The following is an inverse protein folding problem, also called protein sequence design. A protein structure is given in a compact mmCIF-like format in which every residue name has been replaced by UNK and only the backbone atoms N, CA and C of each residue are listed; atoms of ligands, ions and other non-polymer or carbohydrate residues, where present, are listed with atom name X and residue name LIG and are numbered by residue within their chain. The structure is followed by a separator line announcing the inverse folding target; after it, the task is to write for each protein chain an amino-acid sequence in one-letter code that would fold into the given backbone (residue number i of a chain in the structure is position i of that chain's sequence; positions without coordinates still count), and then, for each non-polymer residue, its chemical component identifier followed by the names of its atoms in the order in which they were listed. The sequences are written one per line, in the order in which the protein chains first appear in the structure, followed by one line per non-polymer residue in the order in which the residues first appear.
data_IF_224779676870
#
_entry.id   IF_224779676870
#
_cell.length_a   1.000
_cell.length_b   1.000
_cell.length_c   1.000
_cell.angle_alpha   90.00
_cell.angle_beta   90.00
_cell.angle_gamma   90.00
#
_symmetry.space_group_name_H-M   'P 1'
#
loop_
_entity.id
_entity.type
_entity.pdbx_description
1 polymer ?
#
# COMPACT_ATOMS: atom_id res chain seq x y z
N UNK A 1 -49.07 37.66 -4.43
CA UNK A 1 -48.42 36.78 -3.39
C UNK A 1 -47.86 35.46 -3.96
N UNK A 2 -48.99 35.25 -4.16
CA UNK A 2 -48.63 33.50 -4.51
C UNK A 2 -47.44 33.01 -5.77
N UNK A 3 -47.23 34.06 -6.45
CA UNK A 3 -46.39 33.74 -7.71
C UNK A 3 -44.88 33.87 -7.25
N UNK A 4 -44.59 34.91 -6.30
CA UNK A 4 -43.34 34.70 -5.59
C UNK A 4 -43.14 33.49 -4.80
N UNK A 5 -44.05 33.01 -4.49
CA UNK A 5 -43.92 31.24 -3.51
C UNK A 5 -43.49 30.19 -4.01
N UNK A 6 -44.20 30.14 -5.49
CA UNK A 6 -43.94 29.08 -6.20
C UNK A 6 -42.43 29.15 -6.57
N UNK A 7 -41.70 30.68 -7.03
CA UNK A 7 -40.68 30.78 -7.48
C UNK A 7 -39.55 30.75 -6.87
N UNK A 8 -39.57 30.69 -5.50
CA UNK A 8 -38.78 30.49 -4.60
C UNK A 8 -38.44 29.05 -4.18
N UNK A 9 -39.75 28.42 -4.24
CA UNK A 9 -39.64 26.73 -4.08
C UNK A 9 -39.14 25.92 -4.90
N UNK A 10 -39.44 26.46 -5.94
CA UNK A 10 -38.73 25.87 -7.48
C UNK A 10 -36.97 26.02 -7.55
N UNK A 11 -36.33 27.67 -6.72
CA UNK A 11 -35.24 27.83 -6.69
C UNK A 11 -34.68 26.54 -5.57
N UNK A 12 -35.11 26.72 -4.29
CA UNK A 12 -34.56 25.88 -3.30
C UNK A 12 -35.07 23.91 -3.38
N UNK A 13 -35.88 24.07 -4.39
CA UNK A 13 -35.56 22.41 -4.98
C UNK A 13 -34.28 22.03 -5.84
N UNK A 14 -34.09 23.09 -6.86
CA UNK A 14 -33.07 23.08 -8.09
C UNK A 14 -31.68 22.85 -7.25
N UNK A 15 -31.79 23.68 -6.05
CA UNK A 15 -30.67 23.78 -5.27
C UNK A 15 -30.07 22.38 -4.58
N UNK A 16 -31.18 22.50 -3.65
CA UNK A 16 -31.55 20.76 -3.32
C UNK A 16 -30.77 19.91 -3.98
N UNK A 17 -31.50 19.47 -5.12
CA UNK A 17 -30.94 19.05 -6.29
C UNK A 17 -29.68 19.09 -6.43
N UNK A 18 -28.96 20.17 -6.93
CA UNK A 18 -28.14 20.26 -7.56
C UNK A 18 -26.71 19.72 -6.44
N UNK A 19 -27.26 20.41 -5.19
CA UNK A 19 -26.37 20.02 -3.80
C UNK A 19 -26.32 18.15 -3.69
N UNK A 20 -27.30 17.61 -4.01
CA UNK A 20 -27.65 16.14 -3.75
C UNK A 20 -26.63 15.49 -4.71
N UNK A 21 -26.83 15.88 -6.34
CA UNK A 21 -26.09 15.40 -7.38
C UNK A 21 -24.32 15.83 -7.01
N UNK A 22 -24.25 16.94 -6.75
CA UNK A 22 -23.00 17.02 -6.59
C UNK A 22 -21.99 16.61 -5.34
N UNK A 23 -22.69 16.11 -3.80
CA UNK A 23 -22.63 14.94 -3.55
C UNK A 23 -22.67 13.78 -3.91
N UNK A 24 -23.30 13.13 -4.84
CA UNK A 24 -23.49 11.67 -5.34
C UNK A 24 -22.35 11.69 -6.17
N UNK A 25 -21.90 12.68 -7.12
CA UNK A 25 -20.96 12.88 -8.02
C UNK A 25 -19.46 12.48 -6.87
N UNK A 26 -19.31 13.86 -6.27
CA UNK A 26 -18.34 13.50 -5.24
C UNK A 26 -18.18 12.48 -4.53
N UNK A 27 -19.18 11.58 -4.06
CA UNK A 27 -19.01 10.73 -3.73
C UNK A 27 -18.36 9.38 -4.99
N UNK A 28 -19.16 9.41 -6.27
CA UNK A 28 -18.65 8.53 -7.24
C UNK A 28 -16.94 8.85 -7.37
N UNK A 29 -16.84 10.24 -7.29
CA UNK A 29 -15.64 10.45 -7.51
C UNK A 29 -14.25 9.65 -6.64
N UNK A 30 -14.60 9.64 -5.43
CA UNK A 30 -13.89 9.30 -4.31
C UNK A 30 -14.27 7.54 -4.38
N UNK A 31 -15.18 6.96 -4.87
CA UNK A 31 -15.28 5.55 -5.25
C UNK A 31 -14.31 4.87 -6.79
N UNK A 32 -13.68 5.86 -7.24
CA UNK A 32 -13.13 5.52 -8.05
C UNK A 32 -11.89 5.68 -8.29
N UNK A 33 -11.00 4.59 -9.30
CA UNK A 33 -9.51 4.49 -9.11
C UNK A 33 -9.02 6.04 -10.02
N UNK A 34 -8.71 6.83 -9.51
CA UNK A 34 -8.06 8.31 -10.10
C UNK A 34 -6.49 8.05 -11.08
N UNK A 35 -6.80 8.42 -12.09
CA UNK A 35 -5.92 8.36 -12.73
C UNK A 35 -4.76 9.32 -12.42
N UNK A 36 -2.96 8.57 -12.52
CA UNK A 36 -2.07 9.52 -12.04
C UNK A 36 -1.82 11.04 -13.41
N UNK A 37 -1.22 11.31 -12.95
CA UNK A 37 -0.25 12.71 -14.32
C UNK A 37 0.24 11.65 -15.17
N UNK A 38 1.14 10.82 -14.91
CA UNK A 38 1.89 9.85 -15.84
C UNK A 38 1.27 8.79 -15.58
N UNK A 39 0.99 8.18 -17.05
CA UNK A 39 -0.22 6.84 -17.03
C UNK A 39 0.31 5.72 -17.81
N UNK A 40 1.59 6.31 -18.67
CA UNK A 40 2.44 5.42 -19.55
C UNK A 40 3.62 5.19 -18.55
N UNK A 41 4.51 3.99 -19.08
CA UNK A 41 5.71 3.88 -18.84
C UNK A 41 6.66 3.97 -19.74
N UNK A 42 7.92 4.31 -20.09
CA UNK A 42 9.09 4.66 -21.24
C UNK A 42 9.13 3.86 -22.19
N UNK A 43 8.49 2.51 -22.30
CA UNK A 43 8.05 2.39 -23.28
C UNK A 43 6.80 2.11 -24.36
N UNK A 44 5.81 3.33 -23.66
CA UNK A 44 4.61 3.75 -24.51
C UNK A 44 3.67 2.58 -23.76
N UNK A 45 3.85 2.02 -22.85
CA UNK A 45 2.37 1.13 -22.39
C UNK A 45 2.18 2.35 -20.90
N UNK A 46 0.54 1.36 -21.13
CA UNK A 46 0.34 2.00 -19.83
C UNK A 46 0.75 1.07 -18.61
N UNK A 47 0.53 1.71 -17.40
CA UNK A 47 1.58 1.49 -16.08
C UNK A 47 0.66 0.58 -15.55
N UNK A 48 1.10 -0.43 -14.78
CA UNK A 48 0.87 -1.69 -14.20
C UNK A 48 0.78 -1.13 -12.91
N UNK A 49 -0.16 -2.19 -11.68
CA UNK A 49 -0.39 -2.01 -10.26
C UNK A 49 -1.02 -3.47 -9.85
N UNK A 50 0.12 -4.30 -9.29
CA UNK A 50 0.07 -5.26 -8.54
C UNK A 50 -0.60 -5.09 -7.48
N UNK A 51 -1.41 -5.83 -6.91
CA UNK A 51 -1.78 -5.53 -5.46
C UNK A 51 -1.33 -6.85 -5.24
N UNK A 52 -1.32 -6.56 -3.25
CA UNK A 52 -1.15 -8.11 -2.39
C UNK A 52 -2.05 -7.24 -1.43
N UNK A 53 -2.88 -8.38 -0.70
CA UNK A 53 -3.74 -8.28 0.36
C UNK A 53 -3.78 -9.37 1.04
N UNK A 54 -3.48 -8.53 2.24
CA UNK A 54 -3.40 -9.60 3.35
C UNK A 54 -4.45 -9.85 4.05
N UNK A 55 -4.96 -10.71 4.88
CA UNK A 55 -6.18 -10.99 5.25
C UNK A 55 -6.18 -12.11 6.05
N UNK A 56 -7.03 -12.78 7.02
CA UNK A 56 -7.53 -14.17 7.82
C UNK A 56 -9.30 -14.57 7.49
N UNK A 57 -9.67 -15.33 8.61
CA UNK A 57 -10.85 -15.86 8.36
C UNK A 57 -11.48 -17.01 7.32
N UNK A 58 -10.74 -16.92 6.37
CA UNK A 58 -10.87 -17.50 4.98
C UNK A 58 -9.96 -19.17 4.71
N UNK A 59 -10.22 -19.95 4.76
CA UNK A 59 -9.92 -21.17 4.23
C UNK A 59 -8.66 -20.93 3.01
N UNK A 60 -7.22 -20.91 2.65
CA UNK A 60 -6.37 -20.90 1.03
C UNK A 60 -7.65 -21.38 0.23
N UNK A 61 -7.82 -22.61 0.21
CA UNK A 61 -8.77 -23.52 -1.06
C UNK A 61 -9.92 -22.17 -0.95
N UNK A 62 -11.14 -21.78 -0.16
CA UNK A 62 -11.98 -21.15 -0.29
C UNK A 62 -11.87 -19.79 -0.62
N UNK A 63 -10.78 -18.93 -0.84
CA UNK A 63 -10.11 -17.91 -1.10
C UNK A 63 -9.52 -18.29 -3.01
N UNK A 64 -9.47 -18.82 -2.93
CA UNK A 64 -8.88 -19.41 -4.29
C UNK A 64 -10.32 -19.86 -5.43
N UNK A 65 -11.08 -20.32 -4.82
CA UNK A 65 -12.65 -20.74 -5.10
C UNK A 65 -13.60 -19.43 -5.19
N UNK A 66 -13.33 -18.13 -4.24
CA UNK A 66 -14.09 -16.75 -4.08
C UNK A 66 -13.22 -16.22 -5.66
N UNK A 67 -11.96 -16.54 -5.84
CA UNK A 67 -11.49 -15.81 -7.17
C UNK A 67 -11.82 -16.12 -8.47
N UNK A 68 -12.24 -17.90 -8.26
CA UNK A 68 -12.59 -18.54 -9.51
C UNK A 68 -13.92 -17.77 -9.78
N UNK A 69 -14.62 -17.70 -8.86
CA UNK A 69 -15.88 -17.14 -9.17
C UNK A 69 -15.88 -15.67 -9.94
N UNK A 70 -15.64 -15.04 -9.22
CA UNK A 70 -14.99 -14.06 -10.27
C UNK A 70 -14.33 -13.93 -11.16
N UNK A 71 -13.64 -14.10 -11.42
CA UNK A 71 -12.66 -14.01 -13.02
C UNK A 71 -12.40 -15.32 -13.50
N UNK A 72 -13.07 -15.88 -13.06
CA UNK A 72 -12.66 -17.77 -13.59
C UNK A 72 -11.54 -18.30 -13.17
N UNK A 73 -10.82 -19.04 -14.50
CA UNK A 73 -9.62 -19.57 -14.73
C UNK A 73 -9.66 -21.03 -13.56
N UNK A 74 -8.41 -21.59 -13.46
CA UNK A 74 -8.13 -22.70 -13.03
C UNK A 74 -7.35 -23.02 -11.66
N UNK A 75 -7.67 -23.41 -10.62
CA UNK A 75 -6.78 -23.81 -9.41
C UNK A 75 -6.48 -24.70 -9.53
N UNK A 76 -4.72 -24.49 -9.12
CA UNK A 76 -3.82 -25.60 -9.12
C UNK A 76 -3.09 -25.58 -7.60
N UNK A 77 -2.84 -26.54 -6.49
CA UNK A 77 -3.18 -26.65 -5.63
C UNK A 77 -1.73 -27.39 -5.47
N UNK A 78 -0.40 -26.89 -5.25
CA UNK A 78 0.99 -27.00 -5.02
C UNK A 78 1.19 -27.78 -3.55
N UNK A 79 0.65 -27.00 -2.86
CA UNK A 79 0.62 -27.68 -1.13
C UNK A 79 -0.75 -26.38 -0.56
N UNK A 80 -1.39 -27.56 0.54
CA UNK A 80 -2.43 -26.36 1.01
C UNK A 80 -2.12 -24.88 1.61
N UNK A 81 -1.27 -24.21 1.49
CA UNK A 81 -1.07 -22.54 1.61
C UNK A 81 -0.44 -22.40 0.91
N UNK A 82 -0.23 -22.55 -0.50
CA UNK A 82 -0.04 -22.28 -1.62
C UNK A 82 -1.11 -22.61 -2.61
N UNK A 83 -1.58 -21.71 -3.34
CA UNK A 83 -2.31 -22.43 -4.71
C UNK A 83 -2.40 -21.21 -5.56
N UNK A 84 -1.76 -21.72 -7.09
CA UNK A 84 -2.20 -21.21 -7.78
C UNK A 84 -3.45 -21.05 -8.53
N UNK A 85 -4.11 -19.70 -9.26
CA UNK A 85 -5.23 -19.96 -10.10
C UNK A 85 -4.85 -18.88 -10.85
N UNK A 86 -4.61 -19.84 -12.18
CA UNK A 86 -4.10 -19.72 -13.51
C UNK A 86 -5.52 -19.55 -14.95
N UNK A 87 -4.89 -18.78 -15.66
CA UNK A 87 -5.99 -18.33 -16.72
C UNK A 87 -7.45 -18.05 -16.35
N UNK A 88 -7.20 -16.93 -15.74
CA UNK A 88 -8.29 -16.12 -14.73
C UNK A 88 -8.36 -15.04 -16.21
N UNK A 89 -9.21 -14.26 -15.97
CA UNK A 89 -9.36 -12.91 -17.10
C UNK A 89 -8.61 -12.18 -16.71
N UNK A 90 -8.01 -11.45 -15.61
CA UNK A 90 -7.08 -10.47 -15.40
C UNK A 90 -5.88 -11.14 -15.71
N UNK A 91 -5.39 -12.21 -15.61
CA UNK A 91 -4.01 -12.67 -15.42
C UNK A 91 -4.06 -13.58 -14.17
N UNK A 92 -2.56 -14.32 -13.48
CA UNK A 92 -2.47 -15.39 -12.12
C UNK A 92 -2.59 -14.66 -11.38
N UNK A 93 -3.74 -15.62 -10.66
CA UNK A 93 -3.32 -15.01 -8.73
C UNK A 93 -2.71 -16.01 -7.68
N UNK A 94 -2.30 -16.02 -7.06
CA UNK A 94 -1.88 -16.60 -6.05
C UNK A 94 -2.48 -16.55 -4.56
N UNK A 95 -2.80 -17.56 -3.95
CA UNK A 95 -2.97 -17.78 -2.21
C UNK A 95 -2.31 -18.42 -1.60
N UNK A 96 -1.27 -17.51 -0.92
CA UNK A 96 -0.46 -17.94 0.26
C UNK A 96 -0.54 -17.53 1.41
N UNK A 97 0.37 -18.19 2.51
CA UNK A 97 0.50 -18.02 3.43
C UNK A 97 1.74 -17.00 3.51
N UNK A 98 1.44 -15.76 4.15
CA UNK A 98 2.61 -14.64 4.48
C UNK A 98 3.95 -15.53 5.26
N UNK A 99 5.10 -16.14 4.84
CA UNK A 99 5.49 -17.16 5.75
C UNK A 99 6.61 -15.81 6.47
N UNK A 100 7.11 -14.26 6.38
CA UNK A 100 7.52 -13.66 6.76
C UNK A 100 6.77 -13.20 8.38
N UNK A 101 5.49 -13.20 8.01
CA UNK A 101 5.08 -12.78 9.54
C UNK A 101 4.91 -13.79 10.28
N UNK A 102 4.58 -15.28 9.66
CA UNK A 102 4.87 -16.44 10.60
C UNK A 102 6.22 -16.64 11.60
N UNK A 103 7.37 -15.83 10.30
CA UNK A 103 8.87 -16.25 10.58
C UNK A 103 8.85 -14.92 11.94
N UNK A 104 8.30 -13.65 11.90
CA UNK A 104 8.46 -12.36 13.29
C UNK A 104 7.49 -13.00 13.88
N UNK A 105 6.31 -13.84 13.89
CA UNK A 105 5.22 -14.26 14.95
C UNK A 105 6.25 -14.99 16.16
N UNK A 106 7.00 -16.10 15.55
CA UNK A 106 8.44 -16.93 16.04
C UNK A 106 9.08 -15.68 16.68
N UNK A 107 9.96 -15.00 16.38
CA UNK A 107 11.47 -14.18 16.65
C UNK A 107 10.53 -13.30 17.88
N UNK A 108 9.43 -12.62 17.63
CA UNK A 108 8.85 -11.67 18.77
C UNK A 108 8.06 -12.93 19.96
N UNK A 109 8.10 -14.05 19.63
CA UNK A 109 7.21 -15.04 20.49
C UNK A 109 6.08 -14.99 20.93
N UNK A 110 5.74 -14.61 19.97
CA UNK A 110 3.59 -14.40 20.15
C UNK A 110 3.55 -15.43 19.97
N UNK A 111 3.80 -16.73 19.35
CA UNK A 111 3.11 -18.17 19.81
C UNK A 111 3.34 -18.18 21.17
N UNK A 112 4.12 -18.22 21.78
CA UNK A 112 4.57 -18.25 22.99
C UNK A 112 3.15 -17.34 24.45
N UNK A 113 3.07 -15.88 23.53
CA UNK A 113 2.20 -15.08 24.59
C UNK A 113 0.72 -15.94 23.81
N UNK A 114 0.35 -16.50 22.82
CA UNK A 114 -0.61 -17.12 22.61
C UNK A 114 -0.87 -18.88 22.90
N UNK A 115 0.22 -19.43 23.76
CA UNK A 115 0.13 -20.49 24.18
C UNK A 115 0.59 -21.60 23.66
N UNK A 116 1.07 -21.56 22.08
CA UNK A 116 1.71 -21.80 21.00
C UNK A 116 3.28 -22.85 21.67
N UNK A 117 3.39 -23.55 21.78
CA UNK A 117 5.34 -23.79 22.28
C UNK A 117 5.58 -24.33 21.16
N UNK A 118 6.67 -23.85 20.12
CA UNK A 118 7.52 -24.69 19.00
C UNK A 118 8.51 -25.05 19.47
N UNK A 119 8.99 -26.28 19.08
CA UNK A 119 10.36 -26.38 18.90
C UNK A 119 11.18 -25.86 18.25
N UNK A 120 12.38 -25.82 18.94
CA UNK A 120 13.32 -25.13 17.62
C UNK A 120 13.95 -25.75 16.01
N UNK A 121 13.12 -27.21 16.27
CA UNK A 121 14.17 -28.13 15.17
C UNK A 121 13.28 -28.14 14.31
N UNK A 122 12.04 -27.59 13.88
CA UNK A 122 11.28 -28.17 12.45
C UNK A 122 10.53 -26.90 12.15
N UNK A 123 10.95 -25.68 12.01
CA UNK A 123 10.42 -24.62 11.46
C UNK A 123 9.64 -25.10 9.97
N UNK A 124 10.47 -25.80 9.69
CA UNK A 124 9.57 -26.23 8.25
C UNK A 124 8.24 -27.18 8.29
N UNK A 125 8.63 -28.60 8.97
CA UNK A 125 7.63 -29.39 9.32
C UNK A 125 6.69 -28.78 10.39
N UNK A 126 7.11 -27.85 11.26
CA UNK A 126 5.69 -26.94 12.18
C UNK A 126 4.89 -25.78 11.47
N UNK A 127 5.38 -24.93 10.80
CA UNK A 127 4.37 -24.25 9.55
C UNK A 127 3.07 -24.80 9.50
N UNK A 128 2.66 -25.94 9.24
CA UNK A 128 1.44 -26.75 8.89
C UNK A 128 1.11 -26.86 10.31
N UNK A 129 1.81 -27.68 11.03
CA UNK A 129 1.27 -28.00 12.71
C UNK A 129 1.06 -27.07 13.33
N UNK A 130 1.81 -25.76 13.28
CA UNK A 130 1.37 -24.53 13.71
C UNK A 130 0.11 -23.96 13.36
N UNK A 131 0.00 -23.81 12.57
CA UNK A 131 -1.29 -23.33 11.71
C UNK A 131 -2.52 -24.15 11.90
N UNK A 132 -2.54 -25.55 12.17
CA UNK A 132 -3.53 -26.57 12.60
C UNK A 132 -3.48 -26.30 13.85
N UNK A 133 -2.44 -25.77 15.06
CA UNK A 133 -2.90 -25.47 16.69
C UNK A 133 -3.33 -23.86 16.51
N UNK A 134 -3.32 -23.02 15.70
CA UNK A 134 -3.63 -21.77 15.66
C UNK A 134 -5.03 -22.15 15.21
N UNK A 135 -6.04 -21.13 15.68
CA UNK A 135 -7.60 -21.45 15.46
C UNK A 135 -7.58 -20.55 14.23
N UNK A 136 -8.48 -20.86 13.58
CA UNK A 136 -8.14 -20.64 11.74
C UNK A 136 -8.46 -18.86 11.63
N UNK A 137 -9.04 -18.32 12.40
CA UNK A 137 -8.94 -16.70 12.37
C UNK A 137 -7.36 -16.44 12.67
N UNK A 138 -6.55 -16.47 13.16
CA UNK A 138 -4.95 -15.75 13.27
C UNK A 138 -4.16 -16.23 12.38
N UNK A 139 -4.09 -17.14 11.34
CA UNK A 139 -3.11 -17.09 10.31
C UNK A 139 -3.84 -16.38 9.01
N UNK A 140 -2.67 -15.50 8.88
CA UNK A 140 -2.30 -14.58 7.97
C UNK A 140 -2.12 -15.27 6.32
N UNK A 141 -3.25 -15.51 5.54
CA UNK A 141 -3.28 -15.65 3.97
C UNK A 141 -2.91 -14.24 3.43
N UNK A 142 -2.15 -14.42 2.24
CA UNK A 142 -1.46 -13.20 1.35
C UNK A 142 -2.49 -13.80 -0.04
N UNK A 143 -3.52 -12.82 -1.09
CA UNK A 143 -3.55 -13.08 -2.38
C UNK A 143 -2.83 -11.72 -2.47
N UNK A 144 -1.81 -12.42 -3.81
CA UNK A 144 -0.84 -12.04 -4.54
C UNK A 144 -2.05 -11.44 -5.98
N UNK A 145 -2.22 -10.81 -6.37
CA UNK A 145 -2.73 -10.28 -7.68
C UNK A 145 -2.15 -9.99 -8.93
N UNK A 146 -2.59 -10.45 -10.20
CA UNK A 146 -1.68 -9.91 -11.25
C UNK A 146 -1.72 -8.81 -11.95
N UNK A 147 -0.41 -8.16 -12.01
CA UNK A 147 -0.41 -6.31 -12.25
C UNK A 147 -0.96 -6.38 -13.24
N UNK A 148 -2.19 -5.39 -12.86
CA UNK A 148 -3.24 -4.84 -13.89
C UNK A 148 -3.02 -3.75 -14.39
N UNK A 149 -3.73 -2.70 -15.85
CA UNK A 149 -3.19 -1.38 -15.59
C UNK A 149 -3.79 -0.69 -14.92
N UNK A 150 -3.97 0.68 -14.58
CA UNK A 150 -4.96 1.71 -13.72
C UNK A 150 -5.65 2.00 -13.77
N UNK A 151 -6.49 1.37 -15.16
CA UNK A 151 -7.65 1.26 -15.62
C UNK A 151 -8.79 0.36 -15.07
N UNK A 152 -8.02 -0.75 -15.47
CA UNK A 152 -8.82 -2.17 -15.11
C UNK A 152 -8.60 -1.96 -13.50
N UNK A 153 -7.64 -1.77 -12.35
CA UNK A 153 -8.10 -2.12 -10.83
C UNK A 153 -9.61 -1.64 -10.64
N UNK A 154 -10.13 -0.80 -10.94
CA UNK A 154 -11.86 -1.25 -11.08
C UNK A 154 -12.45 -2.75 -10.53
N UNK A 155 -11.97 -3.17 -11.44
CA UNK A 155 -12.01 -5.16 -11.50
C UNK A 155 -11.95 -5.67 -10.12
N UNK A 156 -11.15 -5.10 -9.84
CA UNK A 156 -10.24 -6.13 -8.24
C UNK A 156 -11.26 -5.55 -7.01
N UNK A 157 -11.71 -4.70 -7.40
CA UNK A 157 -12.75 -4.22 -6.44
C UNK A 157 -14.47 -5.19 -6.17
N UNK A 158 -14.30 -6.41 -7.39
CA UNK A 158 -15.29 -6.92 -7.55
C UNK A 158 -15.37 -8.34 -6.05
N UNK A 159 -13.17 -8.65 -6.50
CA UNK A 159 -13.09 -9.44 -5.73
C UNK A 159 -12.90 -9.07 -3.83
N UNK A 160 -12.69 -7.76 -3.68
CA UNK A 160 -12.69 -7.00 -2.31
C UNK A 160 -14.05 -7.72 -1.76
N UNK A 161 -15.13 -6.90 -2.72
CA UNK A 161 -16.48 -7.06 -2.44
C UNK A 161 -16.90 -8.92 -1.67
N UNK A 162 -17.04 -9.49 -3.23
CA UNK A 162 -16.66 -10.69 -2.62
C UNK A 162 -15.73 -12.15 -1.40
N UNK A 163 -14.87 -11.52 -0.88
CA UNK A 163 -14.46 -11.96 0.45
C UNK A 163 -14.73 -10.87 1.63
N UNK A 164 -15.20 -9.64 1.70
CA UNK A 164 -16.29 -9.10 2.54
C UNK A 164 -17.26 -10.05 2.91
N UNK A 165 -17.79 -10.64 1.56
CA UNK A 165 -19.28 -11.20 2.10
C UNK A 165 -18.99 -12.39 2.56
N UNK A 166 -17.49 -13.28 2.32
CA UNK A 166 -17.17 -14.63 2.55
C UNK A 166 -16.62 -14.57 4.14
N UNK A 167 -16.73 -12.95 4.87
CA UNK A 167 -16.26 -12.39 5.85
C UNK A 167 -14.77 -13.06 6.12
N UNK A 168 -14.45 -12.48 5.66
CA UNK A 168 -12.68 -12.29 5.20
C UNK A 168 -12.81 -11.24 6.62
N UNK A 169 -11.26 -11.03 7.42
CA UNK A 169 -10.82 -10.90 8.39
C UNK A 169 -9.84 -9.75 8.21
N UNK A 170 -9.88 -8.45 8.52
CA UNK A 170 -8.89 -7.17 8.01
C UNK A 170 -7.84 -7.02 9.69
N UNK A 171 -7.66 -5.84 9.51
CA UNK A 171 -6.61 -5.25 10.77
C UNK A 171 -7.23 -5.52 12.17
N UNK A 172 -8.77 -4.88 11.83
CA UNK A 172 -9.52 -4.66 12.75
C UNK A 172 -9.73 -5.87 14.14
N UNK A 173 -10.09 -7.01 13.00
CA UNK A 173 -10.82 -8.22 13.72
C UNK A 173 -9.96 -8.98 14.61
N UNK A 174 -8.37 -8.32 14.58
CA UNK A 174 -7.40 -8.67 15.38
C UNK A 174 -6.28 -7.87 16.13
N UNK A 175 -6.31 -7.53 17.88
CA UNK A 175 -5.28 -6.75 17.99
C UNK A 175 -3.60 -7.42 18.02
N UNK A 176 -3.71 -8.55 17.48
CA UNK A 176 -2.41 -9.23 17.43
C UNK A 176 -1.87 -9.00 15.62
N UNK A 177 -2.79 -8.64 14.95
CA UNK A 177 -2.54 -8.91 13.49
C UNK A 177 -2.37 -7.55 12.71
N UNK A 178 -1.65 -6.66 12.44
CA UNK A 178 -1.47 -5.55 11.54
C UNK A 178 -1.39 -6.06 10.21
N UNK A 179 -2.45 -6.73 9.35
CA UNK A 179 -2.74 -6.95 7.92
C UNK A 179 -2.90 -5.75 7.07
N UNK A 180 -1.63 -5.91 6.06
CA UNK A 180 -1.69 -4.65 5.01
C UNK A 180 -2.25 -4.63 4.01
N UNK A 181 -2.04 -3.68 3.43
CA UNK A 181 -2.79 -4.12 1.85
C UNK A 181 -1.52 -3.46 1.20
N UNK A 182 -0.63 -4.16 -0.05
CA UNK A 182 0.48 -3.64 -0.22
C UNK A 182 0.31 -3.02 -2.16
N UNK A 183 0.92 -2.01 -2.50
CA UNK A 183 0.57 -1.51 -3.91
C UNK A 183 1.81 -1.77 -4.61
N UNK A 184 2.09 -3.00 -5.70
CA UNK A 184 3.05 -2.82 -6.41
C UNK A 184 3.07 -1.60 -7.61
N UNK A 185 3.45 -1.00 -7.58
CA UNK A 185 3.27 0.65 -8.75
C UNK A 185 4.60 0.30 -9.68
N UNK A 186 4.46 0.70 -10.67
CA UNK A 186 5.09 0.62 -11.48
C UNK A 186 5.49 1.78 -11.85
N UNK A 187 7.23 2.12 -12.20
CA UNK A 187 7.79 3.19 -12.36
C UNK A 187 7.63 4.04 -13.70
N UNK A 188 7.10 5.11 -13.87
CA UNK A 188 7.72 5.55 -15.48
C UNK A 188 8.86 5.28 -16.10
N UNK A 189 9.47 5.26 -15.33
CA UNK A 189 10.72 5.27 -16.33
C UNK A 189 11.94 4.69 -14.75
N UNK A 190 13.32 4.34 -15.33
CA UNK A 190 14.38 3.86 -14.39
C UNK A 190 15.28 5.13 -13.92
N UNK A 191 14.95 6.12 -13.94
CA UNK A 191 15.83 7.13 -14.08
C UNK A 191 16.45 7.43 -12.52
N UNK A 192 17.69 7.55 -12.54
CA UNK A 192 17.32 7.87 -10.66
C UNK A 192 17.16 9.26 -10.73
N UNK A 193 17.30 9.88 -11.13
CA UNK A 193 15.92 11.09 -10.86
C UNK A 193 15.20 10.71 -10.64
N UNK A 194 14.03 9.94 -11.49
CA UNK A 194 12.84 9.73 -11.02
C UNK A 194 12.27 8.99 -10.19
N UNK A 195 12.99 7.85 -9.63
CA UNK A 195 13.01 7.10 -8.41
C UNK A 195 13.51 7.91 -7.31
N UNK A 196 14.44 9.14 -7.01
CA UNK A 196 14.66 9.70 -6.05
C UNK A 196 14.05 10.74 -6.00
N UNK A 197 12.86 11.04 -6.50
CA UNK A 197 11.82 12.36 -6.76
C UNK A 197 10.48 11.63 -5.62
N UNK A 198 10.63 10.20 -6.40
CA UNK A 198 9.23 9.54 -6.36
C UNK A 198 9.43 9.35 -4.30
N UNK A 199 10.16 8.56 -3.76
CA UNK A 199 10.91 8.37 -2.60
C UNK A 199 11.04 9.66 -1.84
N UNK A 200 11.70 10.88 -2.66
CA UNK A 200 11.03 12.41 -1.56
C UNK A 200 9.99 13.19 -1.02
N UNK A 201 9.25 12.69 -2.25
CA UNK A 201 7.83 13.15 -2.68
C UNK A 201 7.43 12.14 -1.53
N UNK A 202 7.35 10.76 -1.73
CA UNK A 202 6.80 10.48 -0.46
C UNK A 202 7.10 10.65 0.98
N UNK A 203 8.37 10.99 1.47
CA UNK A 203 8.88 11.11 2.71
C UNK A 203 8.69 12.70 3.18
N UNK A 204 8.09 13.25 2.35
CA UNK A 204 7.56 14.68 2.57
C UNK A 204 5.94 14.96 3.06
N UNK A 205 5.68 13.65 2.39
CA UNK A 205 4.09 13.13 2.30
C UNK A 205 3.85 12.19 3.49
N UNK A 206 5.12 11.80 3.68
CA UNK A 206 4.67 10.10 4.70
C UNK A 206 3.95 10.77 6.07
N UNK A 207 4.04 11.87 6.73
CA UNK A 207 3.26 12.56 8.28
C UNK A 207 1.95 12.45 7.93
N UNK A 208 1.55 13.29 6.53
CA UNK A 208 0.06 12.94 6.11
C UNK A 208 -0.73 11.75 5.66
N UNK A 209 0.22 11.33 5.19
CA UNK A 209 -0.60 9.85 4.43
C UNK A 209 -0.56 8.90 5.57
N UNK A 210 0.31 8.86 7.27
CA UNK A 210 -0.09 8.19 8.24
C UNK A 210 -1.49 8.75 8.92
N UNK A 211 -1.72 9.95 8.95
CA UNK A 211 -3.10 10.22 9.12
C UNK A 211 -4.20 9.90 8.43
N UNK A 212 -4.12 10.29 6.82
CA UNK A 212 -5.05 10.26 6.16
C UNK A 212 -5.64 8.26 5.67
N UNK A 213 -4.28 7.82 5.62
CA UNK A 213 -4.96 6.21 5.99
C UNK A 213 -5.48 5.98 7.27
N UNK A 214 -4.98 6.27 8.56
CA UNK A 214 -6.06 5.82 10.11
C UNK A 214 -4.94 5.04 10.51
N UNK A 215 -3.40 5.04 9.91
CA UNK A 215 -2.75 3.66 9.97
C UNK A 215 -3.01 3.11 11.65
N UNK A 216 -3.19 2.12 11.59
CA UNK A 216 -3.27 1.45 13.15
C UNK A 216 -1.70 1.38 13.93
N UNK A 217 -2.33 2.23 15.14
CA UNK A 217 -0.85 1.99 16.35
C UNK A 217 -0.32 0.91 16.18
N UNK A 218 -1.34 -0.08 16.39
CA UNK A 218 -0.47 -1.68 16.23
C UNK A 218 0.71 -1.44 15.18
N UNK A 219 0.61 -1.45 13.90
CA UNK A 219 1.18 -0.79 13.02
C UNK A 219 2.32 -0.22 12.66
N UNK A 220 2.49 1.08 13.68
CA UNK A 220 3.23 2.06 14.08
C UNK A 220 4.08 1.68 15.06
N UNK A 221 3.70 0.40 15.57
CA UNK A 221 4.98 0.37 16.98
C UNK A 221 5.32 -0.99 16.84
N UNK A 222 4.81 -2.32 15.61
CA UNK A 222 5.59 -3.56 15.12
C UNK A 222 6.49 -2.96 14.36
N UNK A 223 7.04 -4.10 14.33
CA UNK A 223 7.96 -3.70 13.06
C UNK A 223 7.47 -4.38 11.64
N UNK A 224 6.49 -3.99 11.47
CA UNK A 224 5.83 -4.33 10.11
C UNK A 224 6.39 -3.29 8.88
N UNK A 225 6.15 -1.91 9.38
CA UNK A 225 6.65 -0.71 8.65
C UNK A 225 7.41 0.56 9.54
N UNK A 226 8.67 0.05 9.32
CA UNK A 226 10.00 1.02 9.80
C UNK A 226 9.69 2.51 8.90
N UNK A 227 9.43 3.49 9.75
CA UNK A 227 9.97 4.72 9.05
C UNK A 227 11.11 4.63 8.65
N UNK A 228 11.34 5.69 7.48
CA UNK A 228 13.00 6.05 7.21
C UNK A 228 13.68 6.98 8.12
N UNK A 229 15.01 6.24 8.52
CA UNK A 229 15.96 7.21 9.40
C UNK A 229 15.82 8.19 8.98
N UNK A 230 15.92 9.27 9.90
CA UNK A 230 16.23 10.96 9.55
C UNK A 230 17.26 11.32 8.79
N UNK A 231 18.72 10.72 9.38
CA UNK A 231 19.56 10.97 8.53
C UNK A 231 19.36 10.60 6.98
N UNK A 232 18.81 9.38 6.84
CA UNK A 232 18.65 8.97 5.28
C UNK A 232 17.77 10.28 4.53
N UNK A 233 16.58 10.92 5.60
CA UNK A 233 15.72 11.65 4.56
C UNK A 233 16.42 12.85 4.63
N UNK A 234 17.13 13.19 5.29
CA UNK A 234 18.27 14.55 5.42
C UNK A 234 18.84 14.45 4.23
N UNK A 235 19.59 13.50 4.25
CA UNK A 235 20.29 13.26 3.03
C UNK A 235 19.68 13.41 1.41
N UNK A 236 18.34 12.28 1.39
CA UNK A 236 18.04 12.49 0.18
C UNK A 236 17.41 13.87 -0.12
N UNK A 237 16.97 14.48 0.34
CA UNK A 237 16.32 16.09 0.01
C UNK A 237 16.73 16.98 0.05
N UNK A 238 18.27 16.75 0.69
CA UNK A 238 19.48 17.90 0.11
C UNK A 238 19.51 17.95 -1.27
N UNK A 239 19.43 19.36 -1.62
CA UNK A 239 18.99 19.22 -2.79
C UNK A 239 20.69 19.45 -3.77
N UNK A 240 22.10 18.97 -3.19
CA UNK A 240 23.22 18.56 -3.34
C UNK A 240 23.20 17.05 -3.66
N UNK A 241 22.00 16.14 -3.47
CA UNK A 241 22.36 14.84 -3.49
C UNK A 241 21.86 14.33 -4.96
N UNK A 242 22.79 14.21 -5.74
CA UNK A 242 22.37 13.80 -7.45
C UNK A 242 23.34 12.31 -6.98
N UNK A 243 22.67 11.25 -7.18
CA UNK A 243 23.87 9.95 -6.66
C UNK A 243 23.67 9.43 -8.56
N UNK A 244 24.56 9.07 -8.76
CA UNK A 244 24.24 7.63 -9.78
C UNK A 244 23.58 6.29 -9.09
N UNK A 245 23.55 5.52 -9.87
CA UNK A 245 22.87 4.21 -9.43
C UNK A 245 23.24 3.54 -8.24
N UNK A 246 24.43 3.22 -8.73
CA UNK A 246 25.16 2.52 -7.73
C UNK A 246 25.40 3.23 -6.16
N UNK A 247 25.35 4.69 -6.06
CA UNK A 247 25.75 5.57 -5.10
C UNK A 247 24.26 5.55 -4.23
N UNK A 248 22.91 5.64 -5.21
CA UNK A 248 21.94 5.49 -4.64
C UNK A 248 21.29 4.39 -3.96
N UNK A 249 21.73 3.14 -4.68
CA UNK A 249 21.48 1.87 -4.19
C UNK A 249 21.86 1.70 -2.63
N UNK A 250 23.76 1.63 -2.44
CA UNK A 250 24.20 2.08 -1.55
C UNK A 250 23.93 2.70 -0.40
N UNK A 251 23.61 4.40 -0.55
CA UNK A 251 23.28 5.32 0.61
C UNK A 251 21.72 4.31 0.80
N UNK A 252 20.87 3.60 -0.30
CA UNK A 252 19.68 3.24 0.26
C UNK A 252 19.90 2.07 1.34
N UNK A 253 20.61 1.13 1.24
CA UNK A 253 21.18 -0.29 1.67
C UNK A 253 21.55 -0.15 3.07
N UNK A 254 23.17 1.46 3.27
CA UNK A 254 23.37 1.69 4.32
C UNK A 254 22.21 2.16 5.87
N UNK A 255 21.20 2.74 4.85
CA UNK A 255 20.31 3.81 6.15
C UNK A 255 19.43 2.61 6.34
N UNK A 256 19.12 1.51 5.29
CA UNK A 256 17.71 1.45 5.33
C UNK A 256 18.03 -0.81 5.29
N UNK A 257 18.53 -1.61 6.20
CA UNK A 257 19.14 -2.83 5.96
C UNK A 257 17.87 -3.61 6.19
N UNK A 258 16.89 -3.49 5.41
CA UNK A 258 15.46 -4.10 5.80
C UNK A 258 14.74 -3.58 4.85
N UNK A 259 13.60 -4.63 4.38
CA UNK A 259 12.36 -4.84 3.36
C UNK A 259 11.28 -4.01 4.53
N UNK A 260 11.33 -3.84 5.18
CA UNK A 260 10.24 -3.05 6.28
C UNK A 260 9.98 -1.68 6.16
N UNK A 261 10.35 -1.14 4.92
CA UNK A 261 9.82 0.69 5.00
C UNK A 261 8.51 0.55 4.41
N UNK A 262 7.97 1.79 4.27
CA UNK A 262 6.98 2.26 3.99
C UNK A 262 7.00 2.15 2.54
N UNK A 263 8.13 1.86 1.93
CA UNK A 263 8.22 2.09 0.44
C UNK A 263 9.47 1.47 0.25
N UNK A 264 9.31 0.11 0.10
CA UNK A 264 10.43 -0.23 -0.21
C UNK A 264 11.04 -0.63 -2.03
N UNK A 265 12.04 -0.47 -1.99
CA UNK A 265 13.05 0.20 -3.25
C UNK A 265 13.77 -1.41 -3.79
N UNK A 266 13.85 -2.23 -2.80
CA UNK A 266 14.42 -3.35 -3.66
C UNK A 266 14.18 -3.99 -4.31
N UNK A 267 12.37 -3.96 -4.83
CA UNK A 267 12.38 -4.32 -6.13
C UNK A 267 12.92 -3.72 -7.59
N UNK A 268 13.08 -2.24 -7.36
CA UNK A 268 13.76 -1.76 -8.40
C UNK A 268 15.02 -1.66 -8.34
N UNK A 269 15.67 -1.90 -7.31
CA UNK A 269 16.83 -2.03 -6.83
C UNK A 269 18.04 -3.08 -7.84
N UNK A 270 16.97 -4.25 -7.05
CA UNK A 270 17.19 -5.62 -8.25
C UNK A 270 17.33 -5.02 -9.53
N UNK A 271 16.59 -4.61 -9.94
CA UNK A 271 16.60 -4.52 -11.71
C UNK A 271 17.99 -3.71 -12.37
N UNK A 272 18.16 -2.57 -11.55
CA UNK A 272 19.26 -1.86 -11.66
C UNK A 272 20.96 -2.30 -11.46
N UNK A 273 21.09 -3.08 -10.21
CA UNK A 273 22.59 -3.87 -9.75
C UNK A 273 21.40 -4.64 -8.13
N UNK A 274 21.28 -5.85 -9.02
CA UNK A 274 21.11 -7.06 -8.22
C UNK A 274 22.14 -7.24 -6.58
N UNK A 275 23.29 -7.21 -7.06
CA UNK A 275 24.49 -7.40 -6.45
C UNK A 275 24.69 -6.53 -5.02
N UNK A 276 24.27 -5.49 -5.03
CA UNK A 276 24.26 -4.52 -4.39
C UNK A 276 23.45 -4.20 -3.30
N UNK A 277 22.16 -5.12 -2.82
CA UNK A 277 21.23 -5.69 -2.51
C UNK A 277 21.07 -6.76 -1.81
N UNK A 278 21.97 -7.71 -2.46
CA UNK A 278 22.26 -8.85 -1.91
C UNK A 278 22.57 -8.74 -0.80
N UNK A 279 23.10 -8.26 0.21
CA UNK A 279 23.46 -8.25 1.71
C UNK A 279 22.35 -7.75 2.87
N UNK A 280 21.37 -7.55 1.99
CA UNK A 280 20.37 -7.38 3.28
C UNK A 280 18.92 -8.10 2.43
N UNK A 281 19.19 -8.78 1.66
CA UNK A 281 18.41 -9.86 1.35
C UNK A 281 18.25 -11.33 2.00
N UNK A 282 19.59 -11.47 3.13
CA UNK A 282 19.25 -12.62 4.07
C UNK A 282 18.86 -13.84 3.60
N UNK A 283 18.93 -14.20 2.54
CA UNK A 283 18.25 -15.33 1.93
C UNK A 283 16.84 -15.30 1.51
N UNK A 284 16.28 -13.67 1.51
CA UNK A 284 15.31 -13.99 1.17
C UNK A 284 15.41 -14.00 -0.66
N UNK A 285 14.45 -14.47 -1.71
CA UNK A 285 14.10 -14.36 -2.67
C UNK A 285 13.97 -12.49 -3.30
N UNK A 286 14.78 -11.89 -4.25
CA UNK A 286 14.64 -10.66 -4.44
C UNK A 286 13.68 -11.03 -6.20
N UNK A 287 12.66 -10.28 -6.23
CA UNK A 287 11.97 -10.47 -7.41
C UNK A 287 12.02 -9.14 -8.04
N UNK A 288 13.15 -8.90 -8.81
CA UNK A 288 13.29 -7.45 -9.26
C UNK A 288 12.32 -7.20 -10.25
N UNK A 289 12.07 -6.01 -9.97
CA UNK A 289 10.22 -5.46 -10.86
C UNK A 289 10.95 -3.88 -11.05
N UNK A 290 9.80 -3.62 -11.90
CA UNK A 290 10.20 -1.66 -11.80
C UNK A 290 8.73 -1.40 -11.00
N UNK A 291 8.85 -1.92 -9.83
CA UNK A 291 7.55 -1.15 -9.01
C UNK A 291 7.96 -0.63 -7.67
N UNK A 292 7.69 0.28 -7.58
CA UNK A 292 7.67 0.84 -6.00
C UNK A 292 6.72 -0.38 -5.06
N UNK A 293 7.56 -1.05 -3.74
CA UNK A 293 6.24 -1.97 -3.42
C UNK A 293 6.29 -1.02 -2.06
N UNK A 294 4.91 -0.06 -2.30
CA UNK A 294 4.19 0.60 -1.20
C UNK A 294 3.90 -0.49 0.05
N UNK A 295 3.95 -0.31 0.83
CA UNK A 295 3.65 -1.16 1.98
C UNK A 295 2.69 -0.93 3.26
N UNK A 296 2.51 0.92 2.92
CA UNK A 296 1.74 1.36 4.44
C UNK A 296 0.36 1.44 4.68
N UNK A 297 -0.85 1.00 3.48
CA UNK A 297 -1.95 0.98 3.98
C UNK A 297 -2.19 -0.56 4.84
N UNK A 298 -3.47 -0.13 5.50
CA UNK A 298 -3.95 -1.71 5.95
C UNK A 298 -5.08 -2.22 5.46
N UNK A 299 -4.97 -3.48 5.68
CA UNK A 299 -5.78 -4.20 5.24
C UNK A 299 -6.99 -4.39 5.96
N UNK A 300 -8.42 -3.05 5.52
CA UNK A 300 -9.27 -2.99 6.18
C UNK A 300 -10.64 -3.80 5.59
N UNK A 301 -10.66 -5.11 4.94
CA UNK A 301 -11.26 -5.71 4.16
C UNK A 301 -12.91 -6.33 5.15
N UNK A 302 -12.43 -6.07 6.82
CA UNK A 302 -13.70 -6.18 7.45
C UNK A 302 -14.68 -5.06 7.06
N UNK A 303 -14.09 -3.85 7.19
CA UNK A 303 -15.05 -2.17 7.02
C UNK A 303 -15.66 -1.99 5.52
N UNK A 304 -17.20 -2.72 5.83
CA UNK A 304 -17.91 -2.37 4.33
C UNK A 304 -18.29 -1.02 3.96
N UNK A 305 -17.20 -0.01 4.02
CA UNK A 305 -16.51 1.24 3.71
C UNK A 305 -15.54 1.73 2.73
N UNK A 306 -14.57 0.46 3.48
CA UNK A 306 -13.49 0.60 2.56
C UNK A 306 -12.92 -0.11 1.56
N UNK A 307 -12.23 0.38 0.24
CA UNK A 307 -11.90 0.18 -0.64
C UNK A 307 -10.49 0.14 -1.52
N UNK A 308 -10.26 -0.47 -2.46
CA UNK A 308 -8.74 -0.30 -2.70
C UNK A 308 -8.36 0.99 -3.15
N UNK A 309 -9.73 1.88 -3.56
CA UNK A 309 -9.13 2.70 -4.68
C UNK A 309 -9.19 3.57 -3.62
N UNK A 310 -9.36 3.88 -2.15
CA UNK A 310 -9.19 4.43 -1.45
C UNK A 310 -7.55 4.86 -1.15
N UNK A 311 -6.65 3.67 -1.03
CA UNK A 311 -5.55 3.35 -0.89
C UNK A 311 -4.82 4.10 -2.08
N UNK A 312 -5.56 3.21 -2.95
CA UNK A 312 -4.67 4.05 -4.49
C UNK A 312 -4.77 5.70 -4.66
N UNK A 313 -6.06 6.48 -4.10
CA UNK A 313 -5.98 7.45 -4.14
C UNK A 313 -5.06 8.08 -3.01
N UNK A 314 -4.35 7.71 -1.85
CA UNK A 314 -3.73 8.13 -0.86
C UNK A 314 -2.53 8.45 -1.78
N UNK A 315 -2.19 7.37 -2.52
CA UNK A 315 -0.75 7.14 -3.43
C UNK A 315 -0.76 8.41 -4.44
N UNK A 316 -1.90 8.51 -5.03
CA UNK A 316 -1.76 9.70 -6.11
C UNK A 316 -1.20 10.42 -5.76
N UNK A 317 -1.25 11.07 -4.72
CA UNK A 317 -0.84 12.34 -3.87
C UNK A 317 0.72 12.65 -3.98
N UNK A 318 1.46 11.03 -3.66
CA UNK A 318 2.93 10.94 -4.36
C UNK A 318 2.90 11.14 -5.84
N UNK A 319 2.15 10.92 -7.15
CA UNK A 319 1.88 11.19 -8.16
C UNK A 319 1.78 12.60 -8.42
N UNK A 320 1.44 13.36 -7.83
CA UNK A 320 0.50 14.58 -7.94
C UNK A 320 1.98 15.51 -7.62
N UNK A 321 2.71 15.37 -6.69
CA UNK A 321 3.73 16.16 -6.10
C UNK A 321 4.87 16.10 -6.88
N UNK A 322 5.01 14.13 -7.21
CA UNK A 322 6.51 14.04 -8.43
C UNK A 322 5.91 15.06 -10.05
N UNK A 323 4.91 15.59 -9.86
CA UNK A 323 4.39 15.91 -11.19
C UNK A 323 4.58 17.71 -11.17
N UNK A 324 4.57 17.92 -9.80
CA UNK A 324 4.28 19.56 -9.60
C UNK A 324 5.95 20.21 -9.26
N UNK A 325 6.32 20.36 -10.38
CA UNK A 325 7.60 20.99 -10.08
C UNK A 325 7.88 21.95 -8.75
N UNK A 326 7.15 22.85 -9.04
CA UNK A 326 6.77 24.35 -7.87
C UNK A 326 6.12 24.04 -6.53
N UNK A 327 5.59 23.26 -6.11
CA UNK A 327 5.52 22.62 -4.93
C UNK A 327 5.97 21.55 -4.41
N UNK A 328 6.51 21.04 -5.79
CA UNK A 328 7.23 19.98 -4.56
C UNK A 328 8.83 20.68 -4.06
N UNK A 329 9.52 21.55 -4.84
CA UNK A 329 10.56 22.26 -3.96
C UNK A 329 10.18 22.98 -3.25
N UNK A 330 9.33 23.87 -3.24
CA UNK A 330 8.47 24.39 -2.37
C UNK A 330 8.67 23.78 -0.67
N UNK A 331 7.47 22.44 -1.01
CA UNK A 331 7.92 21.53 0.14
C UNK A 331 9.21 20.91 0.94
N UNK A 332 9.75 20.93 -0.44
CA UNK A 332 10.86 20.17 0.54
C UNK A 332 12.31 20.70 0.84
N UNK A 333 11.96 22.49 0.65
CA UNK A 333 12.52 23.71 1.21
C UNK A 333 11.63 23.42 2.69
N UNK A 334 10.85 23.28 2.49
CA UNK A 334 9.82 23.79 3.93
C UNK A 334 9.93 23.00 4.92
N UNK A 335 10.17 21.51 4.27
CA UNK A 335 10.62 20.07 4.99
C UNK A 335 12.14 20.29 6.07
N UNK A 336 12.91 20.58 5.24
CA UNK A 336 13.84 20.97 5.62
C UNK A 336 14.43 21.76 6.79
N UNK A 337 13.37 22.79 6.50
CA UNK A 337 13.59 23.98 7.36
C UNK A 337 12.93 23.88 8.64
N UNK A 338 11.35 23.37 8.60
CA UNK A 338 10.95 22.90 9.90
C UNK A 338 11.44 21.76 10.94
N UNK A 339 12.18 21.23 10.14
CA UNK A 339 12.60 19.83 10.79
C UNK A 339 13.38 19.78 12.07
N UNK A 340 14.23 21.10 12.22
CA UNK A 340 15.01 20.94 13.47
C UNK A 340 13.88 21.35 14.81
N UNK A 341 12.79 21.45 14.82
CA UNK A 341 11.75 21.03 15.80
C UNK A 341 11.59 19.65 16.07
N UNK A 342 11.36 19.48 17.37
CA UNK A 342 10.69 17.95 18.00
C UNK A 342 10.39 17.27 17.14
N UNK A 343 10.88 15.70 16.78
CA UNK A 343 10.20 14.82 15.73
C UNK A 343 8.95 14.75 16.16
N UNK A 344 7.64 14.85 17.05
CA UNK A 344 6.89 14.62 17.18
C UNK A 344 5.52 15.75 17.57
N UNK A 345 6.40 17.40 17.46
CA UNK A 345 5.74 18.22 16.97
C UNK A 345 5.59 18.63 15.65
N UNK A 346 6.65 18.41 14.76
CA UNK A 346 6.47 18.65 13.80
C UNK A 346 6.00 17.53 12.53
N UNK A 347 6.12 16.14 12.96
CA UNK A 347 5.33 15.26 11.85
C UNK A 347 3.88 16.23 12.29
N UNK A 348 3.02 16.39 13.42
CA UNK A 348 1.85 16.43 13.85
C UNK A 348 1.23 17.84 12.84
N UNK A 349 2.34 19.18 13.00
CA UNK A 349 2.24 20.08 12.35
C UNK A 349 2.50 20.24 11.00
N UNK A 350 3.31 19.39 10.68
CA UNK A 350 3.29 18.84 9.14
C UNK A 350 2.67 18.82 8.32
N UNK A 351 1.97 17.19 8.86
CA UNK A 351 0.73 16.92 8.40
C UNK A 351 -0.30 17.46 8.24
N UNK A 352 -0.79 18.71 9.37
CA UNK A 352 -1.55 19.74 9.06
C UNK A 352 -1.50 21.09 8.06
N UNK A 353 -0.30 21.18 7.36
CA UNK A 353 0.11 21.97 6.65
C UNK A 353 0.10 21.46 5.18
N UNK A 354 0.15 19.96 5.44
CA UNK A 354 0.31 19.10 4.33
C UNK A 354 -1.59 19.14 3.77
N UNK A 355 -2.08 19.14 4.75
CA UNK A 355 -3.87 19.32 4.59
C UNK A 355 -4.25 20.44 3.69
N UNK A 356 -3.96 21.18 4.21
CA UNK A 356 -4.03 22.65 4.11
C UNK A 356 -3.33 22.76 2.32
N UNK A 357 -2.33 22.34 2.22
CA UNK A 357 -2.14 22.63 0.98
C UNK A 357 -2.60 21.45 -0.46
N UNK A 358 -2.76 20.61 0.25
CA UNK A 358 -3.00 19.67 -1.27
C UNK A 358 -4.50 19.75 -1.26
N UNK A 359 -5.47 20.69 0.04
CA UNK A 359 -6.92 20.52 -0.49
C UNK A 359 -6.83 21.88 -1.02
N UNK A 360 -5.90 22.94 -1.42
CA UNK A 360 -5.66 24.02 -2.21
C UNK A 360 -5.65 23.91 -3.15
N UNK A 361 -5.04 22.76 -3.68
CA UNK A 361 -4.09 22.21 -4.78
C UNK A 361 -5.39 21.45 -5.77
N UNK A 362 -6.20 20.71 -4.95
CA UNK A 362 -7.55 20.32 -5.60
C UNK A 362 -8.65 20.86 -6.32
N UNK A 363 -8.96 22.67 -5.66
CA UNK A 363 -9.50 23.24 -5.86
C UNK A 363 -9.50 24.12 -6.88
N UNK A 364 -7.82 24.42 -7.26
CA UNK A 364 -7.57 25.07 -8.50
C UNK A 364 -7.68 24.42 -10.00
#
# INVERSE_FOLDING_TARGET
MIFCSRLKLDYAKKLICWQIINTLLFKLLQMSFLLPPITKNKDGNLRKVGLELEFAGIEPMQAAKIITSVFGGKISEEHRYHINITDTDLGDFRVELDARILRRMAEENIFDKLGINLKEDSIRKSIEDVVDKMARSVVPLEIVMPPVTIQELEQLEQLREALQQNKAKGTHASMVHAFGMHLNIESPDLKIATLLNYLRAFVILYPWLLKALSIDMTRRISPFVDPFPDKYVKKILNPAYEPDADQFIEDYVEFNPTRNRPVDMMPIFGMLNNELINPVMEGEKNDPRPTFHYRLPNSRIDDPEWRFADEWNHWLAVEKLVSNNEMFEKLSRLYLLRRDETVISFRKEWAKTLEILLDLDDQA
#
